data_IF_921717046320
#
_entry.id   IF_921717046320
#
_cell.length_a   1.000
_cell.length_b   1.000
_cell.length_c   1.000
_cell.angle_alpha   90.00
_cell.angle_beta   90.00
_cell.angle_gamma   90.00
#
_symmetry.space_group_name_H-M   'P 1'
#
loop_
_entity.id
_entity.type
_entity.pdbx_description
1 polymer ?
#
# COMPACT_ATOMS: atom_id res chain seq x y z
N UNK A 1 9.17 37.60 -41.72
CA UNK A 1 8.63 35.90 -42.34
C UNK A 1 9.27 34.81 -42.14
N UNK A 2 9.81 34.13 -41.08
CA UNK A 2 10.05 32.89 -40.33
C UNK A 2 9.62 32.31 -39.02
N UNK A 3 8.57 33.16 -38.40
CA UNK A 3 8.10 33.01 -36.86
C UNK A 3 6.80 32.63 -37.42
N UNK A 4 6.58 32.40 -38.01
CA UNK A 4 4.54 31.92 -38.33
C UNK A 4 4.52 30.28 -38.74
N UNK A 5 6.13 30.16 -39.29
CA UNK A 5 5.67 28.38 -39.89
C UNK A 5 6.25 27.70 -38.57
N UNK A 6 7.47 27.78 -37.27
CA UNK A 6 7.45 27.34 -36.11
C UNK A 6 6.18 27.27 -35.29
N UNK A 7 5.52 28.24 -35.34
CA UNK A 7 4.37 27.93 -34.06
C UNK A 7 3.22 27.27 -35.03
N UNK A 8 3.45 27.35 -36.19
CA UNK A 8 2.10 26.65 -36.70
C UNK A 8 1.67 25.10 -36.85
N UNK A 9 3.56 24.34 -36.88
CA UNK A 9 3.46 23.31 -36.83
C UNK A 9 3.56 22.71 -35.10
N UNK A 10 3.75 23.46 -34.24
CA UNK A 10 3.85 23.08 -32.84
C UNK A 10 2.23 23.17 -32.33
N UNK A 11 1.34 24.08 -32.89
CA UNK A 11 0.14 24.23 -32.58
C UNK A 11 -0.70 22.76 -32.47
N UNK A 12 -0.16 22.40 -34.16
CA UNK A 12 -1.11 20.90 -34.82
C UNK A 12 -0.09 18.99 -34.15
N UNK A 13 0.97 20.10 -33.30
CA UNK A 13 1.80 18.64 -32.78
C UNK A 13 1.05 18.28 -31.49
N UNK A 14 0.55 19.76 -30.91
CA UNK A 14 -0.12 19.96 -29.55
C UNK A 14 -1.63 19.78 -29.06
N UNK A 15 -1.79 19.91 -30.45
CA UNK A 15 -3.34 18.95 -30.88
C UNK A 15 -3.52 17.54 -31.31
N UNK A 16 -2.29 16.57 -31.47
CA UNK A 16 -2.39 15.35 -31.91
C UNK A 16 -2.90 14.82 -30.54
N UNK A 17 -2.58 15.48 -29.12
CA UNK A 17 -2.72 14.84 -27.98
C UNK A 17 -4.01 14.30 -27.79
N UNK A 18 -4.42 13.00 -27.15
CA UNK A 18 -5.90 13.23 -26.82
C UNK A 18 -6.41 13.42 -26.26
N UNK A 19 -7.62 14.10 -26.45
CA UNK A 19 -8.14 15.35 -25.65
C UNK A 19 -7.58 16.48 -25.34
N UNK A 20 -6.81 16.81 -26.63
CA UNK A 20 -5.93 18.40 -26.35
C UNK A 20 -6.79 18.99 -27.40
N UNK A 21 -7.58 20.16 -27.19
CA UNK A 21 -8.38 20.68 -28.68
C UNK A 21 -7.43 22.21 -28.60
N UNK A 22 -7.51 22.99 -29.57
CA UNK A 22 -7.18 24.28 -29.68
C UNK A 22 -6.86 25.45 -28.78
N UNK A 23 -7.93 25.25 -28.40
CA UNK A 23 -8.01 26.42 -26.80
C UNK A 23 -7.23 25.36 -25.80
N UNK A 24 -7.08 24.44 -25.70
CA UNK A 24 -5.75 23.57 -24.49
C UNK A 24 -4.56 23.53 -25.14
N UNK A 25 -4.20 23.68 -26.64
CA UNK A 25 -2.94 23.36 -26.40
C UNK A 25 -2.60 25.31 -26.47
N UNK A 26 -2.94 25.76 -27.19
CA UNK A 26 -3.20 27.43 -26.94
C UNK A 26 -2.73 27.71 -25.03
N UNK A 27 -3.23 26.79 -24.46
CA UNK A 27 -2.96 26.99 -22.72
C UNK A 27 -1.61 26.47 -22.56
N UNK A 28 -1.39 25.37 -23.02
CA UNK A 28 0.11 24.41 -22.94
C UNK A 28 1.00 25.02 -23.69
N UNK A 29 0.68 25.97 -24.82
CA UNK A 29 1.94 26.58 -25.20
C UNK A 29 2.47 27.64 -24.63
N UNK A 30 1.90 28.32 -23.73
CA UNK A 30 1.77 29.90 -23.12
C UNK A 30 2.56 29.30 -21.23
N UNK A 31 2.47 27.50 -20.99
CA UNK A 31 2.88 26.82 -19.82
C UNK A 31 4.05 26.65 -19.98
N UNK A 32 4.76 26.68 -19.17
CA UNK A 32 6.58 26.10 -18.55
C UNK A 32 6.55 24.70 -18.98
N UNK A 33 5.96 23.55 -19.34
CA UNK A 33 5.49 22.46 -19.84
C UNK A 33 5.16 22.44 -21.23
N UNK A 34 5.87 21.36 -21.92
CA UNK A 34 4.68 20.95 -22.89
C UNK A 34 4.13 19.73 -23.56
N UNK A 35 3.55 19.44 -24.64
CA UNK A 35 3.28 17.72 -25.02
C UNK A 35 3.94 16.78 -24.60
N UNK A 36 5.14 17.17 -24.92
CA UNK A 36 6.38 15.93 -24.49
C UNK A 36 6.22 15.84 -23.13
N UNK A 37 6.07 16.19 -22.28
CA UNK A 37 6.34 16.29 -21.07
C UNK A 37 5.10 15.61 -20.27
N UNK A 38 3.73 15.79 -21.07
CA UNK A 38 2.65 14.70 -20.87
C UNK A 38 2.96 13.62 -21.22
N UNK A 39 3.54 13.25 -22.28
CA UNK A 39 4.12 12.13 -22.82
C UNK A 39 4.65 11.23 -21.88
N UNK A 40 5.83 11.79 -21.66
CA UNK A 40 7.09 11.40 -20.79
C UNK A 40 6.69 11.54 -19.14
N UNK A 41 5.60 11.69 -18.82
CA UNK A 41 4.72 11.76 -17.65
C UNK A 41 5.67 12.75 -16.55
N UNK A 42 6.26 13.63 -17.19
CA UNK A 42 6.82 14.74 -15.74
C UNK A 42 6.11 16.23 -16.10
N UNK A 43 4.92 15.91 -16.26
CA UNK A 43 3.81 17.02 -16.33
C UNK A 43 3.04 16.36 -14.54
N UNK A 44 2.40 17.06 -14.36
CA UNK A 44 1.56 16.86 -13.43
C UNK A 44 0.18 17.09 -13.26
N UNK A 45 -1.12 16.94 -13.23
CA UNK A 45 -2.55 17.00 -12.64
C UNK A 45 -2.90 18.87 -12.45
N UNK A 46 -2.00 18.85 -10.98
CA UNK A 46 -1.78 20.24 -10.85
C UNK A 46 -1.26 21.36 -11.70
N UNK A 47 0.27 20.69 -12.65
CA UNK A 47 0.41 21.64 -13.31
C UNK A 47 -0.39 22.26 -14.26
N UNK A 48 -1.09 20.96 -15.01
CA UNK A 48 -2.39 21.28 -15.73
C UNK A 48 -2.83 22.34 -15.64
N UNK A 49 -3.95 22.05 -14.06
CA UNK A 49 -4.57 23.13 -13.59
C UNK A 49 -4.07 24.41 -13.32
N UNK A 50 -2.93 24.76 -12.99
CA UNK A 50 -2.05 25.96 -12.56
C UNK A 50 -1.80 26.76 -14.08
N UNK A 51 -1.45 26.09 -15.22
CA UNK A 51 -1.47 26.76 -16.36
C UNK A 51 -2.56 26.84 -16.92
N UNK A 52 -3.93 26.84 -16.16
CA UNK A 52 -5.36 26.97 -16.65
C UNK A 52 -5.87 25.78 -17.18
N UNK A 53 -5.52 24.59 -17.76
CA UNK A 53 -6.34 23.96 -18.15
C UNK A 53 -7.42 23.13 -17.78
N UNK A 54 -8.94 23.43 -18.68
CA UNK A 54 -9.95 22.80 -18.05
C UNK A 54 -9.53 21.30 -17.07
N UNK A 55 -10.67 21.52 -16.01
CA UNK A 55 -10.32 20.27 -14.66
C UNK A 55 -10.56 18.95 -15.59
N UNK A 56 -11.87 18.81 -16.29
CA UNK A 56 -12.74 17.71 -17.06
C UNK A 56 -11.53 17.62 -18.00
N UNK A 57 -10.66 18.26 -18.71
CA UNK A 57 -9.46 17.92 -19.80
C UNK A 57 -8.84 17.67 -19.09
N UNK A 58 -8.04 18.20 -18.22
CA UNK A 58 -6.89 17.82 -16.97
C UNK A 58 -7.28 16.31 -16.28
N UNK A 59 -8.46 15.85 -16.20
CA UNK A 59 -8.69 14.90 -15.57
C UNK A 59 -9.23 14.04 -16.84
N UNK A 60 -8.97 13.98 -17.73
CA UNK A 60 -8.73 13.43 -18.96
C UNK A 60 -7.66 12.98 -19.21
N UNK A 61 -6.71 13.77 -19.24
CA UNK A 61 -5.08 13.93 -19.82
C UNK A 61 -3.82 13.00 -18.81
N UNK A 62 -4.85 12.88 -17.46
CA UNK A 62 -4.38 12.57 -16.23
C UNK A 62 -4.26 10.61 -16.10
N UNK A 63 -5.71 10.58 -16.50
CA UNK A 63 -6.00 8.57 -16.63
C UNK A 63 -5.52 8.73 -17.59
N UNK A 64 -5.25 8.90 -19.13
CA UNK A 64 -4.87 8.93 -20.13
C UNK A 64 -3.05 8.69 -20.39
N UNK A 65 -2.73 9.44 -19.96
CA UNK A 65 -1.59 9.56 -20.07
C UNK A 65 -0.44 8.70 -18.63
N UNK A 66 -1.26 8.73 -17.68
CA UNK A 66 -1.16 7.67 -16.15
C UNK A 66 -0.38 9.08 -15.48
N UNK A 67 -0.62 10.71 -15.58
CA UNK A 67 -0.17 11.65 -14.46
C UNK A 67 0.06 11.69 -13.52
N UNK A 68 0.96 11.89 -12.54
CA UNK A 68 1.06 12.27 -11.15
C UNK A 68 -0.10 13.59 -10.82
N UNK A 69 -0.74 12.99 -9.73
CA UNK A 69 -1.91 14.54 -9.14
C UNK A 69 -0.84 15.53 -9.29
N UNK A 70 0.51 15.34 -8.45
CA UNK A 70 1.41 16.56 -7.91
C UNK A 70 2.95 16.05 -7.60
N UNK A 71 4.06 16.77 -7.75
CA UNK A 71 5.28 16.36 -7.26
C UNK A 71 5.97 16.62 -6.24
N UNK A 72 5.15 17.34 -5.50
CA UNK A 72 5.36 17.93 -4.20
C UNK A 72 5.12 17.16 -3.19
N UNK A 73 4.86 16.23 -2.77
CA UNK A 73 4.51 15.06 -1.57
C UNK A 73 5.15 15.20 0.03
N UNK A 74 6.32 16.33 -0.35
CA UNK A 74 6.86 16.72 1.06
C UNK A 74 6.24 17.63 1.95
N UNK A 75 5.44 18.77 1.20
CA UNK A 75 4.48 19.82 2.05
C UNK A 75 3.14 19.83 2.07
N UNK A 76 2.66 19.08 1.33
CA UNK A 76 1.23 18.92 0.61
C UNK A 76 0.19 18.25 2.36
N UNK A 77 0.62 17.67 3.10
CA UNK A 77 0.25 17.09 3.85
C UNK A 77 -0.25 18.39 5.32
N UNK A 78 1.07 19.53 5.20
CA UNK A 78 1.26 20.81 6.39
C UNK A 78 0.27 21.33 5.67
N UNK A 79 0.26 21.84 4.59
CA UNK A 79 -0.50 22.69 4.09
C UNK A 79 -1.99 22.37 4.00
N UNK A 80 -2.30 21.09 3.60
CA UNK A 80 -3.60 20.82 3.86
C UNK A 80 -4.17 20.41 5.21
N UNK A 81 -3.76 20.22 6.34
CA UNK A 81 -3.77 20.18 7.52
C UNK A 81 -4.75 21.87 7.85
N UNK A 82 -3.97 22.41 7.40
CA UNK A 82 -4.40 23.65 7.75
C UNK A 82 -5.37 24.41 7.69
N UNK A 83 -6.23 23.62 6.33
CA UNK A 83 -7.54 24.16 5.77
C UNK A 83 -8.16 22.60 6.37
N UNK A 84 -8.35 21.84 6.83
CA UNK A 84 -8.79 21.16 7.82
C UNK A 84 -9.46 21.56 8.89
N UNK A 85 -11.11 21.83 9.25
CA UNK A 85 -11.48 22.55 10.27
C UNK A 85 -11.82 21.51 11.48
N UNK A 86 -11.80 21.67 12.48
CA UNK A 86 -11.55 20.21 13.79
C UNK A 86 -10.82 19.53 13.57
N UNK A 87 -9.28 20.35 13.33
CA UNK A 87 -8.40 19.18 14.03
C UNK A 87 -7.37 19.93 14.98
N UNK A 88 -7.27 19.32 16.39
CA UNK A 88 -6.77 19.35 17.49
C UNK A 88 -5.18 19.78 17.41
N UNK A 89 -4.69 20.62 18.22
CA UNK A 89 -3.10 21.26 18.36
C UNK A 89 -2.81 19.96 18.65
N UNK A 90 -2.70 18.76 18.95
CA UNK A 90 -2.03 17.48 19.07
C UNK A 90 -1.81 16.61 17.54
N UNK A 91 -2.97 16.85 16.80
CA UNK A 91 -2.98 16.31 15.98
C UNK A 91 -2.21 16.57 14.64
N UNK A 92 -2.03 18.66 14.69
CA UNK A 92 -1.53 19.27 13.52
C UNK A 92 0.05 19.15 14.04
N UNK A 93 0.42 18.92 15.24
CA UNK A 93 1.96 18.74 15.13
C UNK A 93 2.45 17.33 15.19
N UNK A 94 1.22 16.29 15.22
CA UNK A 94 1.81 14.84 14.79
C UNK A 94 1.45 14.57 13.15
N UNK A 95 0.66 15.52 12.31
CA UNK A 95 0.77 15.77 10.85
C UNK A 95 2.44 17.22 10.55
N UNK A 96 2.79 17.91 10.80
CA UNK A 96 3.70 18.08 11.29
C UNK A 96 5.40 17.16 10.89
N UNK A 97 4.77 16.64 12.24
CA UNK A 97 6.14 15.50 11.93
C UNK A 97 6.46 14.52 11.24
N UNK A 98 5.26 14.38 10.94
CA UNK A 98 5.04 12.77 9.81
C UNK A 98 5.72 13.39 8.75
N UNK A 99 5.52 14.99 8.49
CA UNK A 99 5.55 15.61 6.64
C UNK A 99 7.48 15.85 6.52
N UNK A 100 7.82 15.04 7.75
CA UNK A 100 9.50 15.39 7.89
C UNK A 100 9.98 14.21 7.04
N UNK A 101 11.12 14.39 6.68
CA UNK A 101 12.04 13.47 5.69
C UNK A 101 12.44 12.04 6.54
N UNK A 102 11.67 11.09 5.80
CA UNK A 102 11.50 9.78 6.34
C UNK A 102 13.03 8.90 5.75
N UNK A 103 13.47 9.35 4.77
CA UNK A 103 14.80 9.42 4.35
C UNK A 103 15.84 9.42 5.06
N UNK A 104 15.87 10.50 6.23
CA UNK A 104 17.32 11.12 6.66
C UNK A 104 17.59 10.47 8.01
N UNK A 105 16.59 9.79 8.93
CA UNK A 105 16.63 9.10 9.29
C UNK A 105 16.92 7.48 9.27
N UNK A 106 18.18 7.27 8.20
CA UNK A 106 19.15 6.53 8.47
C UNK A 106 19.99 6.86 9.62
N UNK A 107 19.54 7.22 11.19
CA UNK A 107 20.89 7.39 11.89
C UNK A 107 21.13 5.34 11.81
N UNK A 108 22.49 5.45 12.31
CA UNK A 108 23.12 4.27 11.96
C UNK A 108 22.50 3.60 13.50
N UNK A 109 21.16 3.10 13.61
CA UNK A 109 21.37 2.14 14.79
C UNK A 109 21.95 0.51 13.87
N UNK A 110 23.42 0.86 14.16
CA UNK A 110 24.22 -0.11 14.49
C UNK A 110 23.46 -1.49 15.99
N UNK A 111 22.90 -2.59 15.24
CA UNK A 111 22.49 -3.22 15.86
C UNK A 111 23.73 -4.08 15.98
N UNK A 112 24.57 -4.31 17.30
CA UNK A 112 25.73 -4.93 17.58
C UNK A 112 25.69 -6.74 17.19
N UNK A 113 24.45 -6.77 16.38
CA UNK A 113 24.49 -8.14 16.42
C UNK A 113 24.30 -8.73 17.37
N UNK A 114 23.87 -8.45 18.96
CA UNK A 114 24.04 -9.13 20.13
C UNK A 114 22.61 -9.58 20.34
N UNK A 115 22.07 -10.85 19.65
CA UNK A 115 20.90 -11.44 19.94
C UNK A 115 19.62 -11.09 20.66
N UNK A 116 19.81 -9.77 21.16
CA UNK A 116 18.92 -9.21 21.80
C UNK A 116 17.44 -8.90 20.87
N UNK A 117 17.65 -8.83 20.23
CA UNK A 117 16.72 -8.36 18.95
C UNK A 117 15.97 -9.22 18.75
N UNK A 118 16.87 -10.34 18.56
CA UNK A 118 15.80 -12.15 18.10
C UNK A 118 15.11 -12.28 19.21
N UNK A 119 15.96 -12.21 21.00
CA UNK A 119 14.69 -12.97 21.87
C UNK A 119 13.74 -11.91 22.06
N UNK A 120 13.82 -10.73 22.02
CA UNK A 120 12.87 -9.57 21.87
C UNK A 120 11.84 -9.61 21.15
N UNK A 121 11.71 -10.11 19.83
CA UNK A 121 11.40 -10.57 18.73
C UNK A 121 10.34 -11.90 18.92
N UNK A 122 11.14 -12.70 19.78
CA UNK A 122 10.78 -14.09 20.08
C UNK A 122 9.80 -14.14 20.75
N UNK A 123 9.75 -12.85 21.81
CA UNK A 123 9.37 -12.76 23.17
C UNK A 123 7.70 -12.31 22.72
N UNK A 124 7.84 -11.75 21.28
CA UNK A 124 6.72 -10.59 20.58
C UNK A 124 5.92 -11.32 19.95
N UNK A 125 6.75 -12.94 19.15
CA UNK A 125 5.95 -13.42 18.23
C UNK A 125 5.47 -14.32 19.49
N UNK A 126 5.56 -14.58 20.80
CA UNK A 126 5.20 -16.04 21.84
C UNK A 126 4.13 -15.20 22.07
N UNK A 127 3.96 -13.76 22.48
CA UNK A 127 2.80 -13.52 22.92
C UNK A 127 1.68 -13.00 21.93
N UNK A 128 2.02 -13.38 20.55
CA UNK A 128 1.32 -12.38 19.52
C UNK A 128 0.46 -13.78 18.89
N UNK A 129 1.14 -15.29 19.24
CA UNK A 129 1.06 -16.58 18.31
C UNK A 129 -0.10 -16.97 19.11
N UNK A 130 -1.12 -17.88 17.50
CA UNK A 130 -2.42 -18.18 18.39
C UNK A 130 -1.94 -19.49 19.25
N UNK A 131 -3.05 -19.87 20.29
CA UNK A 131 -2.45 -21.04 21.36
C UNK A 131 -2.04 -22.41 19.97
N UNK A 132 -1.22 -23.00 20.51
CA UNK A 132 -0.99 -23.79 19.74
C UNK A 132 -1.71 -25.27 19.71
N UNK A 133 -1.69 -26.19 18.82
CA UNK A 133 -2.02 -27.30 19.13
C UNK A 133 -1.82 -28.18 19.72
N UNK A 134 -0.83 -28.08 20.49
CA UNK A 134 0.06 -29.09 21.45
C UNK A 134 -0.85 -28.82 22.38
N UNK A 135 -1.69 -27.70 22.75
CA UNK A 135 -2.81 -27.79 23.59
C UNK A 135 -3.88 -28.28 23.99
N UNK A 136 -4.37 -28.96 23.04
CA UNK A 136 -5.68 -29.49 22.81
C UNK A 136 -5.23 -31.09 23.40
N UNK A 137 -5.87 -31.57 24.25
CA UNK A 137 -5.81 -33.03 24.91
C UNK A 137 -5.37 -34.30 23.93
N UNK A 138 -4.21 -35.19 24.60
CA UNK A 138 -4.01 -36.42 23.01
C UNK A 138 -3.29 -35.92 22.02
N UNK A 139 -3.15 -34.40 21.38
CA UNK A 139 -1.92 -34.32 20.72
C UNK A 139 -0.71 -33.73 21.23
N UNK A 140 0.57 -35.00 21.08
CA UNK A 140 1.78 -34.23 21.57
C UNK A 140 2.45 -34.01 20.32
N UNK A 141 3.85 -33.58 20.47
CA UNK A 141 4.57 -32.66 19.75
C UNK A 141 4.96 -33.48 18.06
N UNK A 142 4.74 -34.86 18.23
CA UNK A 142 5.06 -35.76 16.98
C UNK A 142 3.35 -35.43 16.04
N UNK A 143 1.89 -35.63 16.65
CA UNK A 143 1.60 -35.42 15.95
C UNK A 143 0.58 -34.17 15.81
N UNK A 144 1.46 -32.93 16.40
CA UNK A 144 1.24 -31.81 15.95
C UNK A 144 2.51 -31.51 15.18
N UNK A 145 3.02 -31.87 14.72
CA UNK A 145 4.25 -31.77 13.51
C UNK A 145 3.17 -32.37 12.23
N UNK A 146 2.49 -33.82 12.35
CA UNK A 146 2.01 -34.18 11.58
C UNK A 146 0.43 -33.23 11.05
N UNK A 147 -0.24 -32.80 11.51
CA UNK A 147 -1.02 -31.15 11.77
C UNK A 147 -0.78 -30.57 11.02
N UNK A 148 0.62 -30.09 11.12
CA UNK A 148 1.50 -28.86 10.63
C UNK A 148 1.33 -28.68 9.04
N UNK A 149 1.37 -30.40 8.60
CA UNK A 149 1.45 -30.62 7.33
C UNK A 149 -0.05 -30.76 6.77
N UNK A 150 -0.89 -30.36 7.16
CA UNK A 150 -2.79 -30.42 6.95
C UNK A 150 -2.46 -29.14 7.10
N UNK A 151 -1.35 -28.41 7.56
CA UNK A 151 -2.22 -26.37 8.22
C UNK A 151 -2.30 -26.28 9.14
N UNK A 152 -3.06 -27.46 9.98
CA UNK A 152 -3.27 -26.94 11.64
C UNK A 152 -1.87 -27.13 12.55
N UNK A 153 -1.98 -25.88 12.80
CA UNK A 153 -0.84 -25.75 13.79
C UNK A 153 -1.38 -24.33 15.26
N UNK A 154 -2.89 -24.86 14.91
CA UNK A 154 -3.02 -23.93 16.32
C UNK A 154 -4.37 -24.42 16.78
N UNK A 155 -4.77 -24.31 18.26
CA UNK A 155 -6.67 -24.66 18.79
C UNK A 155 -7.10 -24.19 18.14
N UNK A 156 -7.28 -23.12 17.51
CA UNK A 156 -8.40 -22.20 16.40
C UNK A 156 -8.54 -23.47 14.95
N UNK A 157 -7.49 -23.12 14.77
CA UNK A 157 -7.64 -24.30 13.37
C UNK A 157 -7.91 -25.82 13.19
N UNK A 158 -7.96 -25.60 14.42
CA UNK A 158 -7.96 -27.23 14.60
C UNK A 158 -9.81 -27.14 14.94
N UNK A 159 -10.28 -26.57 15.76
CA UNK A 159 -11.29 -26.57 15.94
C UNK A 159 -12.52 -26.21 14.85
N UNK A 160 -12.20 -25.58 13.72
CA UNK A 160 -12.73 -24.92 12.70
C UNK A 160 -12.52 -25.71 11.29
N UNK A 161 -11.29 -27.04 11.42
CA UNK A 161 -11.35 -28.01 10.20
C UNK A 161 -12.18 -29.23 10.16
N UNK A 162 -12.23 -29.33 9.38
CA UNK A 162 -13.08 -30.51 8.62
C UNK A 162 -12.34 -31.68 9.06
N UNK A 163 -12.88 -32.21 9.94
CA UNK A 163 -11.87 -33.75 10.65
C UNK A 163 -12.23 -35.18 9.47
N UNK A 164 -13.43 -34.79 8.18
CA UNK A 164 -13.15 -36.18 7.47
C UNK A 164 -11.97 -35.53 6.24
N UNK A 165 -11.66 -34.52 6.18
CA UNK A 165 -10.55 -34.12 5.37
C UNK A 165 -9.40 -34.20 5.75
N UNK A 166 -9.40 -33.74 7.69
CA UNK A 166 -8.11 -34.25 7.84
C UNK A 166 -7.34 -35.78 8.10
N UNK A 167 -9.05 -36.43 8.69
CA UNK A 167 -8.40 -37.71 8.55
C UNK A 167 -8.13 -38.37 6.89
N UNK A 168 -8.50 -38.02 6.30
CA UNK A 168 -8.28 -38.42 4.72
C UNK A 168 -6.58 -38.05 4.50
N UNK A 169 -6.51 -36.92 4.36
CA UNK A 169 -5.11 -36.07 3.96
C UNK A 169 -4.16 -36.61 4.64
N UNK A 170 -4.29 -36.81 5.84
CA UNK A 170 -3.25 -37.54 7.33
C UNK A 170 -3.25 -39.41 7.54
N UNK A 171 -3.77 -40.11 6.85
CA UNK A 171 -4.38 -40.79 6.78
C UNK A 171 -4.91 -41.23 8.53
N UNK A 172 -5.86 -40.62 8.83
CA UNK A 172 -5.67 -40.55 10.47
C UNK A 172 -7.26 -41.22 10.36
N UNK A 173 -7.68 -41.79 11.81
CA UNK A 173 -8.95 -41.86 12.75
C UNK A 173 -9.81 -41.01 12.71
N UNK A 174 -10.52 -40.87 11.65
CA UNK A 174 -11.86 -40.07 12.12
C UNK A 174 -12.44 -39.75 12.98
N UNK A 175 -12.90 -40.43 13.86
CA UNK A 175 -13.15 -40.62 15.26
C UNK A 175 -12.33 -39.68 15.90
N UNK A 176 -11.08 -40.08 15.90
CA UNK A 176 -10.26 -40.02 17.05
C UNK A 176 -10.38 -38.03 16.42
N UNK A 177 -10.39 -37.48 15.09
CA UNK A 177 -9.53 -36.60 14.38
C UNK A 177 -10.92 -35.58 14.80
N UNK A 178 -12.31 -36.07 15.06
CA UNK A 178 -13.58 -35.46 15.71
C UNK A 178 -13.72 -35.14 17.20
N UNK A 179 -12.56 -35.97 17.91
CA UNK A 179 -12.86 -35.90 19.09
C UNK A 179 -11.32 -34.47 19.43
N UNK A 180 -10.53 -34.43 18.80
CA UNK A 180 -9.10 -33.34 18.81
C UNK A 180 -9.84 -31.97 18.41
N UNK A 181 -10.78 -31.98 17.12
CA UNK A 181 -11.92 -30.75 16.80
C UNK A 181 -12.38 -30.57 18.30
N UNK A 182 -13.09 -31.04 18.58
CA UNK A 182 -14.19 -31.09 19.89
C UNK A 182 -13.86 -30.77 21.06
N UNK A 183 -12.42 -30.98 21.32
CA UNK A 183 -11.51 -30.72 22.60
C UNK A 183 -10.87 -29.51 22.23
N UNK A 184 -10.54 -29.39 21.27
CA UNK A 184 -10.13 -27.97 20.42
C UNK A 184 -11.45 -26.72 20.58
N UNK A 185 -12.68 -27.04 20.29
CA UNK A 185 -13.88 -25.96 20.37
C UNK A 185 -13.99 -25.56 21.76
N UNK A 186 -13.61 -26.81 22.75
CA UNK A 186 -13.70 -26.55 24.16
C UNK A 186 -12.76 -25.47 24.66
N UNK A 187 -11.91 -25.11 23.96
CA UNK A 187 -10.42 -24.53 24.76
C UNK A 187 -10.87 -22.99 24.26
N UNK A 188 -11.58 -22.67 23.61
CA UNK A 188 -11.92 -21.44 22.94
C UNK A 188 -13.19 -20.57 23.44
#
# INVERSE_FOLDING_TARGET
MREHETRETAETETTDVKYVGPATAAVIEDAPFDVTDIRNRTASYEMLREAGVHPGVAGHLRREHSLSWSFESGNDLTDRSSQIRGLQDGERAWIAASSGDWEAETTETATDGSGDAEAEEAAWRDRSSPDPVTDVPEIDDELAGELAEAGITSVRSMAIANPERVADSLAFDLTRVAKWRDSAHELL
#
